data_IF_248773648487
#
_entry.id   IF_248773648487
#
_cell.length_a   1.000
_cell.length_b   1.000
_cell.length_c   1.000
_cell.angle_alpha   90.00
_cell.angle_beta   90.00
_cell.angle_gamma   90.00
#
_symmetry.space_group_name_H-M   'P 1'
#
loop_
_entity.id
_entity.type
_entity.pdbx_description
1 polymer ?
#
# COMPACT_ATOMS: atom_id res chain seq x y z
N UNK A 1 -20.63 8.97 -16.41
CA UNK A 1 -19.68 7.31 -17.28
C UNK A 1 -18.29 7.65 -17.01
N UNK A 2 -17.68 8.49 -16.84
CA UNK A 2 -16.24 8.34 -16.40
C UNK A 2 -16.14 7.89 -14.67
N UNK A 3 -16.72 7.92 -14.00
CA UNK A 3 -16.54 7.22 -12.34
C UNK A 3 -16.67 5.80 -12.47
N UNK A 4 -17.78 4.96 -12.96
CA UNK A 4 -17.43 3.75 -12.93
C UNK A 4 -16.47 3.56 -13.28
N UNK A 5 -16.02 3.52 -14.68
CA UNK A 5 -14.69 3.29 -15.22
C UNK A 5 -13.55 3.35 -14.12
N UNK A 6 -13.40 4.54 -13.56
CA UNK A 6 -12.58 4.96 -13.05
C UNK A 6 -12.64 4.41 -11.33
N UNK A 7 -13.78 3.70 -10.95
CA UNK A 7 -13.69 2.64 -9.36
C UNK A 7 -13.19 1.04 -10.19
N UNK A 8 -13.10 0.73 -11.20
CA UNK A 8 -13.02 -0.38 -11.77
C UNK A 8 -11.83 -0.67 -12.36
N UNK A 9 -11.17 0.33 -13.09
CA UNK A 9 -9.34 0.42 -13.13
C UNK A 9 -8.92 0.28 -11.63
N UNK A 10 -9.10 1.31 -10.19
CA UNK A 10 -8.96 1.40 -8.89
C UNK A 10 -9.03 0.07 -8.45
N UNK A 11 -9.80 -0.85 -8.75
CA UNK A 11 -10.39 -2.09 -7.98
C UNK A 11 -8.87 -2.98 -8.49
N UNK A 12 -8.71 -2.95 -10.15
CA UNK A 12 -7.84 -3.96 -10.86
C UNK A 12 -6.61 -3.31 -10.42
N UNK A 13 -6.00 -2.05 -10.62
CA UNK A 13 -5.04 -1.68 -9.32
C UNK A 13 -4.76 -2.59 -8.20
N UNK A 14 -5.38 -1.95 -7.37
CA UNK A 14 -5.46 -2.77 -5.84
C UNK A 14 -5.68 -3.76 -6.06
N UNK A 15 -6.16 -4.56 -6.73
CA UNK A 15 -6.38 -6.07 -6.72
C UNK A 15 -7.51 -6.20 -5.63
N UNK A 16 -8.08 -5.47 -5.73
CA UNK A 16 -9.66 -6.14 -5.19
C UNK A 16 -10.43 -6.45 -5.50
N UNK A 17 -11.20 -7.48 -5.59
CA UNK A 17 -12.78 -7.88 -5.92
C UNK A 17 -13.93 -7.30 -5.26
N UNK A 18 -14.67 -6.56 -6.03
CA UNK A 18 -15.99 -5.86 -5.56
C UNK A 18 -17.00 -6.31 -6.38
N UNK A 19 -17.89 -6.92 -5.87
CA UNK A 19 -19.08 -7.17 -6.60
C UNK A 19 -19.79 -5.67 -7.26
N UNK A 20 -20.22 -5.92 -8.59
CA UNK A 20 -21.02 -4.61 -9.31
C UNK A 20 -21.87 -4.11 -8.73
N UNK A 21 -22.41 -4.39 -8.19
CA UNK A 21 -23.68 -4.10 -6.97
C UNK A 21 -23.64 -3.04 -6.34
N UNK A 22 -22.13 -3.52 -5.68
CA UNK A 22 -21.13 -2.22 -5.08
C UNK A 22 -20.77 -0.95 -5.37
N UNK A 23 -20.37 -1.15 -6.74
CA UNK A 23 -19.35 -0.55 -7.49
C UNK A 23 -19.79 1.19 -7.37
N UNK A 24 -21.62 1.25 -7.55
CA UNK A 24 -22.20 2.65 -7.32
C UNK A 24 -22.07 3.40 -5.90
N UNK A 25 -22.15 2.34 -5.14
CA UNK A 25 -22.31 2.87 -3.45
C UNK A 25 -20.80 3.07 -3.43
N UNK A 26 -20.04 2.78 -3.72
CA UNK A 26 -18.37 2.88 -3.78
C UNK A 26 -17.90 4.02 -4.37
N UNK A 27 -18.48 4.11 -5.24
CA UNK A 27 -17.89 5.99 -6.33
C UNK A 27 -18.54 7.02 -5.79
N UNK A 28 -19.64 7.04 -4.90
CA UNK A 28 -20.41 7.90 -4.15
C UNK A 28 -19.80 8.20 -2.95
N UNK A 29 -18.77 7.35 -2.04
CA UNK A 29 -18.27 7.13 -1.11
C UNK A 29 -16.80 7.92 -1.42
N UNK A 30 -16.04 7.30 -2.22
CA UNK A 30 -14.61 7.95 -3.21
C UNK A 30 -14.80 9.35 -3.35
N UNK A 31 -15.96 9.56 -3.77
CA UNK A 31 -16.67 11.21 -3.99
C UNK A 31 -16.82 12.02 -2.97
N UNK A 32 -16.90 11.40 -1.72
CA UNK A 32 -17.42 12.23 -1.06
C UNK A 32 -16.21 12.35 -0.03
N UNK A 33 -15.50 10.96 0.02
CA UNK A 33 -13.80 11.45 0.44
C UNK A 33 -13.04 12.36 -0.07
N UNK A 34 -12.91 12.81 -1.62
CA UNK A 34 -12.59 13.32 -2.55
C UNK A 34 -12.93 14.85 -2.15
N UNK A 35 -14.19 15.16 -2.31
CA UNK A 35 -14.99 16.49 -2.00
C UNK A 35 -14.43 16.35 -0.21
N UNK A 36 -14.04 16.44 0.26
CA UNK A 36 -13.53 16.21 2.13
C UNK A 36 -12.06 16.98 2.17
N UNK A 37 -11.46 16.23 1.00
CA UNK A 37 -9.66 16.51 0.98
C UNK A 37 -9.82 17.98 0.10
N UNK A 38 -10.53 18.63 -1.18
CA UNK A 38 -10.69 19.01 -1.29
C UNK A 38 -10.77 20.47 -0.74
N UNK A 39 -11.71 20.67 0.06
CA UNK A 39 -11.65 21.56 1.64
C UNK A 39 -10.07 21.59 2.59
N UNK A 40 -9.32 20.63 1.94
CA UNK A 40 -8.31 20.77 3.02
C UNK A 40 -7.31 21.55 2.36
N UNK A 41 -7.33 21.65 0.45
CA UNK A 41 -6.17 21.65 -0.18
C UNK A 41 -6.84 23.70 -0.40
N UNK A 42 -7.80 23.92 0.15
CA UNK A 42 -7.66 25.47 0.23
C UNK A 42 -7.49 25.59 1.97
N UNK A 43 -6.62 25.32 2.75
CA UNK A 43 -6.01 25.63 3.62
C UNK A 43 -4.44 25.89 3.32
N UNK A 44 -4.10 27.31 3.31
CA UNK A 44 -2.56 28.03 2.81
C UNK A 44 -1.36 26.88 3.37
N UNK A 45 -1.22 26.03 2.59
CA UNK A 45 0.08 25.22 2.79
C UNK A 45 0.96 26.07 2.18
N UNK A 46 1.64 27.23 2.04
CA UNK A 46 1.86 27.60 1.63
C UNK A 46 3.62 28.36 2.60
N UNK A 47 3.17 28.20 4.15
CA UNK A 47 3.67 28.55 5.28
C UNK A 47 4.22 27.10 6.05
N UNK A 48 3.54 26.03 5.29
CA UNK A 48 4.12 24.66 6.41
C UNK A 48 5.28 24.21 6.18
N UNK A 49 6.93 24.53 6.36
CA UNK A 49 7.89 23.59 5.58
C UNK A 49 7.31 22.13 5.96
N UNK A 50 7.77 21.65 5.17
CA UNK A 50 7.32 20.42 4.54
C UNK A 50 7.48 19.74 5.73
N UNK A 51 7.13 18.68 6.46
CA UNK A 51 7.13 18.31 7.83
C UNK A 51 8.19 17.44 6.87
N UNK A 52 9.41 17.12 6.97
CA UNK A 52 10.91 16.23 6.61
C UNK A 52 11.21 15.33 7.72
N UNK A 53 9.62 14.71 8.22
CA UNK A 53 10.00 13.41 8.90
C UNK A 53 9.57 12.38 8.40
N UNK A 54 9.31 12.56 6.70
CA UNK A 54 9.27 11.35 5.49
C UNK A 54 10.03 11.44 4.73
N UNK A 55 11.01 11.45 4.53
CA UNK A 55 12.24 11.56 3.93
C UNK A 55 11.53 11.48 2.83
N UNK A 56 11.70 12.73 1.48
CA UNK A 56 11.60 12.88 0.42
C UNK A 56 12.53 12.14 -0.47
N UNK A 57 11.84 12.20 -2.01
CA UNK A 57 12.50 10.99 -2.80
C UNK A 57 13.60 11.33 -3.01
N UNK A 58 14.89 12.27 -2.48
CA UNK A 58 15.81 12.01 -2.59
C UNK A 58 16.69 10.78 -2.01
N UNK A 59 16.57 10.43 -3.36
CA UNK A 59 17.26 8.78 -3.81
C UNK A 59 19.04 8.76 -2.68
N UNK A 60 19.17 10.11 -2.24
CA UNK A 60 20.52 10.25 -1.82
C UNK A 60 20.26 9.86 -0.51
N UNK A 61 20.92 8.25 -0.40
CA UNK A 61 20.83 7.37 1.32
C UNK A 61 22.32 7.90 1.84
N UNK A 62 22.53 8.63 2.92
CA UNK A 62 23.50 8.91 3.53
C UNK A 62 24.68 7.62 3.57
N UNK A 63 25.87 7.75 3.46
CA UNK A 63 26.83 7.18 3.47
C UNK A 63 26.61 6.15 5.04
N UNK A 64 26.56 6.65 6.09
CA UNK A 64 25.61 6.39 7.31
C UNK A 64 24.58 5.43 7.76
N UNK A 65 23.95 5.31 6.16
CA UNK A 65 22.79 4.06 6.62
C UNK A 65 23.14 2.96 5.48
N UNK A 66 23.91 3.15 4.84
CA UNK A 66 24.98 1.80 4.44
C UNK A 66 24.72 0.51 5.15
N UNK A 67 24.04 -0.63 5.04
CA UNK A 67 24.02 -1.60 5.68
C UNK A 67 25.35 -2.99 5.38
N UNK A 68 25.81 -3.25 6.09
CA UNK A 68 27.54 -4.08 6.37
C UNK A 68 27.24 -5.48 5.78
N UNK A 69 27.92 -6.03 4.83
CA UNK A 69 27.74 -6.85 4.54
C UNK A 69 27.88 -8.23 5.37
N UNK A 70 27.43 -8.22 6.71
CA UNK A 70 27.42 -9.44 7.87
C UNK A 70 26.45 -10.14 7.69
N UNK A 71 26.18 -11.86 7.59
CA UNK A 71 25.26 -12.65 7.44
C UNK A 71 24.38 -12.68 8.98
N UNK A 72 23.17 -12.44 8.75
CA UNK A 72 22.35 -12.25 9.96
C UNK A 72 21.51 -13.66 9.87
N UNK A 73 21.06 -14.34 11.11
CA UNK A 73 20.56 -15.66 11.01
C UNK A 73 18.63 -15.53 10.68
N UNK A 74 18.45 -16.49 9.66
CA UNK A 74 17.45 -15.82 8.87
C UNK A 74 15.96 -16.23 10.25
N UNK A 75 15.14 -15.62 9.95
CA UNK A 75 13.78 -16.31 10.85
C UNK A 75 13.84 -17.70 10.34
N UNK A 76 13.82 -18.78 11.74
CA UNK A 76 13.36 -20.32 11.78
C UNK A 76 12.23 -20.29 11.06
N UNK A 77 11.76 -21.23 10.57
CA UNK A 77 10.22 -21.65 9.83
C UNK A 77 9.30 -21.99 10.95
N UNK A 78 10.26 -22.42 12.35
CA UNK A 78 9.71 -23.17 13.74
C UNK A 78 8.99 -21.59 14.44
N UNK A 79 10.38 -20.40 14.51
CA UNK A 79 10.60 -19.17 15.12
C UNK A 79 9.11 -17.94 15.00
N UNK A 80 8.19 -18.77 16.24
CA UNK A 80 7.04 -17.63 16.46
C UNK A 80 7.32 -16.71 16.08
N UNK A 81 8.32 -15.56 15.86
CA UNK A 81 8.51 -14.60 15.80
C UNK A 81 7.89 -13.68 14.09
N UNK A 82 8.08 -14.89 12.69
CA UNK A 82 7.66 -14.80 11.63
C UNK A 82 6.04 -15.40 11.66
N UNK A 83 5.26 -14.40 12.53
CA UNK A 83 3.81 -14.88 12.51
C UNK A 83 3.04 -14.58 11.32
N UNK A 84 3.50 -15.04 9.70
CA UNK A 84 2.70 -15.21 9.25
C UNK A 84 2.62 -16.86 9.13
N UNK A 85 1.23 -17.38 9.14
CA UNK A 85 0.75 -19.00 9.62
C UNK A 85 0.35 -18.69 8.23
N UNK A 86 0.97 -19.03 7.19
CA UNK A 86 0.69 -19.13 5.97
C UNK A 86 -0.32 -20.88 5.46
N UNK A 87 -1.29 -20.77 5.51
CA UNK A 87 -2.59 -21.42 5.10
C UNK A 87 -1.96 -22.71 3.67
N UNK A 88 -0.95 -22.38 2.97
CA UNK A 88 -1.21 -23.41 1.72
C UNK A 88 0.25 -23.30 1.49
N UNK A 89 1.38 -24.60 2.38
CA UNK A 89 2.52 -24.94 2.52
C UNK A 89 2.86 -26.28 2.06
N UNK A 90 3.68 -26.56 1.20
CA UNK A 90 4.06 -28.09 0.94
C UNK A 90 5.84 -27.67 0.80
N UNK A 91 6.43 -28.72 1.47
CA UNK A 91 7.91 -28.86 1.53
C UNK A 91 9.09 -28.14 1.02
N UNK A 92 8.53 -26.43 2.24
CA UNK A 92 8.90 -25.26 2.32
C UNK A 92 8.54 -24.67 1.39
N UNK A 93 7.71 -24.42 0.32
CA UNK A 93 6.46 -23.89 -0.75
C UNK A 93 5.36 -23.17 -0.28
N UNK A 94 4.92 -21.89 -0.64
CA UNK A 94 3.97 -21.60 -0.71
C UNK A 94 2.95 -21.92 -1.51
N UNK A 95 2.22 -22.66 -1.62
CA UNK A 95 1.36 -22.90 -3.02
C UNK A 95 0.38 -22.14 -3.57
N UNK A 96 0.04 -21.96 -4.63
CA UNK A 96 -0.70 -20.39 -5.08
C UNK A 96 -1.14 -21.15 -6.22
N UNK A 97 -2.20 -20.69 -7.27
CA UNK A 97 -2.56 -20.44 -9.14
C UNK A 97 -1.50 -20.87 -9.55
N UNK A 98 -1.11 -21.32 -10.57
CA UNK A 98 -0.19 -21.21 -11.48
C UNK A 98 -0.29 -20.15 -12.19
N UNK A 99 0.69 -18.95 -12.48
CA UNK A 99 0.87 -17.65 -12.98
C UNK A 99 0.78 -18.21 -14.33
#
# INVERSE_FOLDING_TARGET
MSNEIEVKKLCELSKLEIPDEMILETSNKIREVMSLFHKLDELDISSADDTDSYGGLRIEKSLDSLRGDVPRRSFSVTDSVAKLKLLNTRNGFVLGPRI
#
